data_IF_035311028617
#
_entry.id   IF_035311028617
#
_cell.length_a   1.000
_cell.length_b   1.000
_cell.length_c   1.000
_cell.angle_alpha   90.00
_cell.angle_beta   90.00
_cell.angle_gamma   90.00
#
_symmetry.space_group_name_H-M   'P 1'
#
loop_
_entity.id
_entity.type
_entity.pdbx_description
1 polymer ?
#
# COMPACT_ATOMS: atom_id res chain seq x y z
N UNK A 1 19.78 -9.66 -29.92
CA UNK A 1 19.54 -8.40 -28.48
C UNK A 1 17.89 -7.82 -28.54
N UNK A 2 17.79 -8.18 -27.13
CA UNK A 2 16.17 -7.84 -27.03
C UNK A 2 16.02 -6.59 -26.57
N UNK A 3 15.76 -5.55 -26.93
CA UNK A 3 15.43 -4.24 -26.64
C UNK A 3 14.17 -3.60 -26.04
N UNK A 4 14.44 -3.96 -24.45
CA UNK A 4 13.13 -3.63 -23.54
C UNK A 4 12.52 -2.39 -23.67
N UNK A 5 11.76 -1.69 -24.50
CA UNK A 5 11.18 -0.36 -24.43
C UNK A 5 9.74 -0.38 -23.87
N UNK A 6 9.06 1.00 -23.39
CA UNK A 6 7.71 0.64 -22.72
C UNK A 6 7.72 2.32 -22.14
N UNK A 7 6.41 2.26 -21.62
CA UNK A 7 6.42 3.34 -20.71
C UNK A 7 6.25 3.46 -19.63
N UNK A 8 6.83 4.21 -18.16
CA UNK A 8 6.88 3.95 -16.85
C UNK A 8 6.20 5.15 -16.09
N UNK A 9 5.64 4.93 -15.10
CA UNK A 9 5.23 5.75 -14.20
C UNK A 9 6.42 6.47 -13.45
N UNK A 10 6.75 7.68 -13.82
CA UNK A 10 7.51 8.47 -12.91
C UNK A 10 7.69 9.53 -12.00
N UNK A 11 7.62 9.29 -10.90
CA UNK A 11 6.61 10.02 -9.66
C UNK A 11 7.95 10.99 -9.44
N UNK A 12 7.69 12.27 -9.20
CA UNK A 12 8.47 13.31 -8.32
C UNK A 12 7.83 14.26 -7.82
N UNK A 13 8.72 14.30 -6.17
CA UNK A 13 8.14 14.90 -5.07
C UNK A 13 8.22 16.30 -5.35
N UNK A 14 7.11 17.07 -5.05
CA UNK A 14 6.98 18.87 -5.55
C UNK A 14 6.57 19.35 -3.99
N UNK A 15 6.97 18.77 -2.96
CA UNK A 15 7.30 19.01 -1.59
C UNK A 15 5.74 18.50 -0.43
N UNK A 16 5.66 19.32 0.17
CA UNK A 16 4.50 18.82 1.24
C UNK A 16 3.07 20.01 1.20
N UNK A 17 1.52 19.62 1.33
CA UNK A 17 0.79 20.16 1.64
C UNK A 17 -0.23 19.55 2.36
N UNK A 18 -1.34 20.51 3.19
CA UNK A 18 -2.06 19.90 3.96
C UNK A 18 -3.36 19.84 3.45
N UNK A 19 -4.07 18.36 3.53
CA UNK A 19 -5.13 18.17 3.01
C UNK A 19 -5.80 17.15 3.87
N UNK A 20 -7.47 16.88 3.72
CA UNK A 20 -8.24 16.35 4.29
C UNK A 20 -7.89 14.72 3.86
N UNK A 21 -7.83 13.49 4.76
CA UNK A 21 -7.26 11.98 4.32
C UNK A 21 -8.59 11.58 4.66
N UNK A 22 -8.96 11.01 3.94
CA UNK A 22 -10.68 9.96 4.07
C UNK A 22 -9.66 8.49 4.32
N UNK A 23 -9.11 7.89 4.44
CA UNK A 23 -8.54 6.80 5.17
C UNK A 23 -8.58 7.32 6.30
N UNK A 24 -8.03 8.17 6.83
CA UNK A 24 -7.29 8.42 8.03
C UNK A 24 -8.51 9.44 8.82
N UNK A 25 -9.43 9.93 8.29
CA UNK A 25 -10.71 10.75 8.74
C UNK A 25 -10.42 11.83 9.31
N UNK A 26 -9.55 12.84 8.68
CA UNK A 26 -8.85 13.89 9.40
C UNK A 26 -7.99 14.45 8.45
N UNK A 27 -7.83 16.21 8.85
CA UNK A 27 -6.50 17.05 8.24
C UNK A 27 -5.03 16.14 8.49
N UNK A 28 -4.41 16.23 7.59
CA UNK A 28 -3.02 15.55 7.73
C UNK A 28 -2.29 15.88 5.92
N UNK A 29 -0.84 15.81 6.95
CA UNK A 29 -0.05 16.56 5.59
C UNK A 29 0.27 14.87 4.52
N UNK A 30 0.64 15.43 3.33
CA UNK A 30 0.42 14.72 2.22
C UNK A 30 1.72 15.25 1.66
N UNK A 31 2.60 14.08 0.74
CA UNK A 31 3.77 14.57 -0.16
C UNK A 31 2.87 14.48 -1.65
N UNK A 32 3.03 15.84 -1.92
CA UNK A 32 2.80 16.38 -3.30
C UNK A 32 3.50 15.77 -4.36
N UNK A 33 3.49 14.57 -5.08
CA UNK A 33 4.11 14.14 -6.28
C UNK A 33 3.83 14.40 -7.49
N UNK A 34 4.37 15.00 -8.75
CA UNK A 34 4.01 14.93 -10.33
C UNK A 34 4.08 13.27 -10.80
N UNK A 35 3.20 13.30 -11.40
CA UNK A 35 3.31 12.06 -12.28
C UNK A 35 3.40 11.86 -13.42
N UNK A 36 4.32 11.96 -13.88
CA UNK A 36 4.90 11.76 -15.35
C UNK A 36 5.22 10.06 -16.05
N UNK A 37 4.20 10.32 -17.25
CA UNK A 37 5.04 8.77 -17.95
C UNK A 37 6.19 9.15 -19.14
N UNK A 38 7.16 8.28 -18.62
CA UNK A 38 8.54 8.40 -19.50
C UNK A 38 8.83 6.88 -19.99
N UNK A 39 9.42 7.18 -21.09
CA UNK A 39 9.81 6.37 -22.24
C UNK A 39 10.83 5.65 -21.44
N UNK A 40 10.97 4.29 -21.22
CA UNK A 40 12.47 3.38 -20.33
C UNK A 40 12.98 2.89 -21.89
N UNK A 41 14.19 2.31 -21.85
CA UNK A 41 15.14 1.47 -22.39
C UNK A 41 16.00 0.87 -21.45
N UNK A 42 15.81 -0.30 -21.03
CA UNK A 42 15.86 -1.87 -20.19
C UNK A 42 16.16 -1.26 -18.73
N UNK A 43 14.56 -0.67 -18.45
CA UNK A 43 13.95 -0.19 -17.04
C UNK A 43 14.53 1.33 -17.00
N UNK A 44 15.39 1.88 -17.52
CA UNK A 44 15.78 3.27 -16.95
C UNK A 44 14.76 4.08 -17.59
N UNK A 45 14.64 4.98 -16.73
CA UNK A 45 13.87 5.84 -17.14
C UNK A 45 14.21 7.15 -17.81
N UNK A 46 14.09 7.75 -19.39
CA UNK A 46 14.46 8.67 -20.07
C UNK A 46 14.29 10.17 -19.77
N UNK A 47 14.05 10.69 -18.25
CA UNK A 47 13.90 12.13 -17.86
C UNK A 47 12.51 11.57 -17.44
N UNK A 48 11.72 12.99 -16.86
CA UNK A 48 10.47 12.54 -16.12
C UNK A 48 9.14 12.60 -16.78
N UNK A 49 9.48 12.35 -17.96
CA UNK A 49 8.25 12.20 -19.02
C UNK A 49 7.12 12.87 -19.03
N UNK A 50 5.61 12.83 -19.70
CA UNK A 50 4.50 13.81 -20.00
C UNK A 50 4.28 13.27 -19.26
N UNK A 51 3.55 15.03 -18.44
CA UNK A 51 2.69 15.27 -17.00
C UNK A 51 1.32 14.11 -17.42
N UNK A 52 1.16 13.25 -16.43
CA UNK A 52 0.10 12.42 -16.70
C UNK A 52 -1.14 13.17 -15.41
N UNK A 53 -1.07 13.64 -14.72
CA UNK A 53 -1.68 14.47 -13.27
C UNK A 53 -0.90 14.22 -11.79
N UNK A 54 -1.40 14.60 -10.99
CA UNK A 54 -0.57 14.98 -9.64
C UNK A 54 -1.28 13.77 -8.70
N UNK A 55 -0.25 13.58 -7.87
CA UNK A 55 -0.71 12.55 -6.64
C UNK A 55 -0.53 13.05 -5.09
N UNK A 56 -1.40 13.13 -4.36
CA UNK A 56 -0.85 13.17 -2.68
C UNK A 56 -0.75 11.83 -1.85
N UNK A 57 0.33 12.26 -1.60
CA UNK A 57 0.17 10.69 -0.45
C UNK A 57 0.39 11.10 1.25
N UNK A 58 -0.80 10.56 1.49
CA UNK A 58 -1.04 11.05 2.43
C UNK A 58 0.24 10.69 4.14
N UNK A 59 1.26 11.29 5.05
CA UNK A 59 2.14 11.17 5.30
C UNK A 59 1.88 10.41 7.07
N UNK A 60 0.50 9.61 7.30
CA UNK A 60 0.22 9.02 8.77
C UNK A 60 -0.14 8.11 7.78
N UNK A 61 -1.49 7.53 6.72
CA UNK A 61 -1.50 6.13 6.14
C UNK A 61 -0.75 5.92 4.90
N UNK A 62 0.22 6.46 4.54
CA UNK A 62 0.87 6.58 3.10
C UNK A 62 -0.12 5.80 1.68
N UNK A 63 -1.49 6.13 1.92
CA UNK A 63 -2.38 6.07 1.07
C UNK A 63 -1.88 7.13 -0.18
N UNK A 64 -1.84 6.74 -1.34
CA UNK A 64 -1.97 7.94 -2.81
C UNK A 64 -3.40 8.54 -2.77
N UNK A 65 -3.63 9.56 -2.95
CA UNK A 65 -5.02 10.36 -3.86
C UNK A 65 -4.33 10.91 -4.88
N UNK A 66 -4.86 11.00 -5.79
CA UNK A 66 -5.54 11.94 -7.00
C UNK A 66 -5.32 13.62 -6.11
N UNK A 67 -4.87 14.60 -7.01
CA UNK A 67 -4.37 15.67 -6.33
C UNK A 67 -4.61 16.39 -7.31
N UNK A 68 -5.32 18.06 -6.98
CA UNK A 68 -5.21 19.08 -7.73
C UNK A 68 -4.72 19.78 -7.14
N UNK A 69 -3.56 19.96 -8.34
CA UNK A 69 -2.31 21.31 -7.52
C UNK A 69 -3.44 22.67 -7.17
N UNK A 70 -4.42 23.10 -8.46
CA UNK A 70 -4.56 24.62 -8.05
C UNK A 70 -5.50 24.94 -6.77
N UNK A 71 -6.11 23.91 -6.21
CA UNK A 71 -6.55 23.70 -4.74
C UNK A 71 -5.41 24.31 -3.51
N UNK A 72 -4.30 24.34 -4.18
CA UNK A 72 -3.19 24.87 -3.17
C UNK A 72 -2.71 26.06 -3.55
N UNK A 73 -1.96 26.99 -2.63
CA UNK A 73 -1.65 28.14 -2.81
C UNK A 73 0.02 27.80 -3.49
N UNK A 74 0.93 26.62 -3.17
CA UNK A 74 2.16 25.67 -3.27
C UNK A 74 2.35 24.83 -1.92
N UNK A 75 3.02 23.72 -2.85
CA UNK A 75 3.52 23.27 -1.74
C UNK A 75 5.18 23.95 -1.33
N UNK A 76 5.17 22.92 0.05
CA UNK A 76 6.28 23.49 1.52
C UNK A 76 7.70 22.82 0.91
N UNK A 77 8.42 23.29 0.71
CA UNK A 77 9.43 22.47 0.26
C UNK A 77 10.15 21.11 1.85
N UNK A 78 9.30 21.24 2.50
CA UNK A 78 9.74 20.70 3.94
C UNK A 78 8.76 20.12 4.94
N UNK A 79 8.45 19.03 5.61
CA UNK A 79 7.28 18.49 6.14
C UNK A 79 7.53 19.81 7.22
N UNK A 80 6.51 19.96 7.70
CA UNK A 80 6.30 21.30 8.79
C UNK A 80 5.32 20.48 9.55
N UNK A 81 5.02 21.46 11.22
CA UNK A 81 3.98 20.99 11.67
C UNK A 81 2.72 21.17 11.01
N UNK A 82 1.54 20.66 11.11
CA UNK A 82 0.20 20.40 10.33
C UNK A 82 -0.76 21.80 10.66
N UNK A 83 -0.72 22.67 11.63
CA UNK A 83 -1.58 23.88 11.62
C UNK A 83 -0.39 24.89 10.47
N UNK A 84 1.20 24.72 10.28
CA UNK A 84 2.07 25.63 9.60
C UNK A 84 2.06 25.35 8.55
N UNK A 85 1.85 23.58 7.98
CA UNK A 85 1.46 23.26 6.49
C UNK A 85 -0.22 23.97 5.99
N UNK A 86 -1.46 24.10 7.06
CA UNK A 86 -2.56 24.36 6.18
C UNK A 86 -2.35 26.00 6.06
N UNK A 87 -1.38 26.76 6.96
CA UNK A 87 -1.52 28.25 6.68
C UNK A 87 -0.66 28.60 5.46
N UNK A 88 0.21 27.71 5.19
CA UNK A 88 1.08 28.10 3.51
C UNK A 88 0.58 27.56 2.28
N UNK A 89 0.03 26.68 3.38
CA UNK A 89 -0.37 25.83 1.55
C UNK A 89 -1.89 25.47 1.38
N UNK A 90 -2.70 25.83 2.27
CA UNK A 90 -3.89 25.46 2.37
C UNK A 90 -4.74 26.14 3.06
N UNK A 91 -4.76 27.14 3.58
CA UNK A 91 -5.52 27.70 4.51
C UNK A 91 -7.14 28.05 4.54
N UNK A 92 -8.03 27.59 3.98
CA UNK A 92 -9.03 27.13 3.44
C UNK A 92 -9.00 26.17 3.71
N UNK A 93 -8.84 25.35 3.72
CA UNK A 93 -9.13 23.88 4.44
C UNK A 93 -9.98 23.71 5.31
N UNK A 94 -10.39 24.22 6.27
CA UNK A 94 -11.34 24.07 7.42
C UNK A 94 -12.59 24.72 6.17
N UNK A 95 -12.50 25.26 5.91
CA UNK A 95 -13.69 26.25 5.31
C UNK A 95 -14.45 25.38 4.32
N UNK A 96 -13.28 24.28 3.52
CA UNK A 96 -13.79 23.65 2.34
C UNK A 96 -14.20 22.19 2.23
N UNK A 97 -13.64 22.23 3.53
CA UNK A 97 -13.95 20.60 4.34
C UNK A 97 -14.54 20.53 5.77
N UNK A 98 -15.35 21.61 6.02
CA UNK A 98 -16.23 22.00 7.11
C UNK A 98 -17.20 20.61 7.44
N UNK A 99 -18.21 20.87 6.56
CA UNK A 99 -19.34 19.57 6.80
C UNK A 99 -18.12 18.11 7.35
N UNK A 100 -17.36 17.86 6.33
CA UNK A 100 -17.01 16.89 6.61
C UNK A 100 -15.78 16.53 8.12
N UNK A 101 -15.33 17.24 8.35
CA UNK A 101 -14.87 17.41 9.29
C UNK A 101 -15.40 17.52 10.76
N UNK A 102 -16.80 18.40 10.34
CA UNK A 102 -17.37 18.00 11.77
C UNK A 102 -18.45 16.84 11.65
N UNK A 103 -18.87 16.04 10.48
CA UNK A 103 -19.53 14.50 10.36
C UNK A 103 -18.40 13.46 10.93
N UNK A 104 -17.33 13.60 10.82
CA UNK A 104 -16.23 12.38 11.20
C UNK A 104 -16.05 12.89 12.76
N UNK A 105 -15.63 13.99 13.50
CA UNK A 105 -15.52 14.73 14.91
C UNK A 105 -16.80 13.75 15.28
N UNK A 106 -18.18 14.25 15.20
CA UNK A 106 -19.31 13.57 15.64
C UNK A 106 -19.39 11.98 15.62
N UNK A 107 -18.60 11.70 14.41
CA UNK A 107 -18.73 9.88 14.26
C UNK A 107 -17.78 9.70 15.14
N UNK A 108 -16.31 10.14 15.43
CA UNK A 108 -15.62 9.67 16.60
C UNK A 108 -16.10 10.02 17.84
N UNK A 109 -16.93 10.80 18.38
CA UNK A 109 -17.63 11.17 19.56
C UNK A 109 -18.78 10.12 19.94
N UNK A 110 -19.51 9.40 18.70
CA UNK A 110 -20.42 8.37 19.06
C UNK A 110 -22.15 9.52 19.25
N UNK A 111 -21.64 10.52 18.40
CA UNK A 111 -23.27 11.55 18.90
C UNK A 111 -23.70 11.56 17.60
N UNK A 112 -23.32 11.21 16.56
CA UNK A 112 -24.07 10.61 15.61
C UNK A 112 -24.64 9.51 14.95
N UNK A 113 -26.18 9.23 14.92
CA UNK A 113 -26.97 8.14 14.52
C UNK A 113 -26.10 8.12 12.80
N UNK A 114 -25.65 6.58 12.67
CA UNK A 114 -25.58 6.22 11.17
C UNK A 114 -27.35 5.69 10.60
N UNK A 115 -27.22 6.39 9.80
CA UNK A 115 -29.00 5.39 9.59
C UNK A 115 -28.42 4.33 8.65
N UNK A 116 -29.58 2.94 8.71
CA UNK A 116 -28.86 1.56 8.10
C UNK A 116 -28.43 1.49 6.65
N UNK A 117 -29.17 2.77 5.76
CA UNK A 117 -28.97 2.57 4.81
C UNK A 117 -27.24 3.75 4.12
N UNK A 118 -26.56 4.28 5.29
CA UNK A 118 -26.09 5.09 4.64
C UNK A 118 -24.70 4.18 5.61
N UNK A 119 -24.42 3.21 6.27
CA UNK A 119 -23.29 2.09 7.00
C UNK A 119 -22.94 1.58 5.62
N UNK A 120 -23.24 0.83 4.80
CA UNK A 120 -22.86 0.24 4.04
C UNK A 120 -21.70 0.94 3.04
N UNK A 121 -22.32 2.12 2.52
CA UNK A 121 -21.19 2.83 1.57
C UNK A 121 -19.99 3.41 2.71
N UNK A 122 -20.19 3.48 3.66
CA UNK A 122 -18.98 4.21 5.08
C UNK A 122 -18.31 3.15 5.15
N UNK A 123 -18.99 1.85 5.13
CA UNK A 123 -17.78 0.38 5.54
C UNK A 123 -17.35 0.09 3.90
N UNK A 124 -18.04 0.33 2.86
CA UNK A 124 -17.06 0.36 1.61
C UNK A 124 -16.11 1.02 1.38
N UNK A 125 -16.20 2.30 1.07
CA UNK A 125 -15.30 3.53 1.21
C UNK A 125 -13.82 2.98 1.56
N UNK A 126 -13.18 3.05 2.54
CA UNK A 126 -11.62 2.83 2.61
C UNK A 126 -11.23 1.69 2.18
N UNK A 127 -11.59 0.41 1.38
CA UNK A 127 -11.78 -0.64 0.59
C UNK A 127 -11.73 -0.08 -0.98
N UNK A 128 -12.66 0.76 -1.22
CA UNK A 128 -12.08 1.44 -2.87
C UNK A 128 -11.49 2.39 -2.75
N UNK A 129 -11.33 3.06 -1.43
CA UNK A 129 -10.10 4.06 -1.96
C UNK A 129 -9.03 3.68 -1.57
N UNK A 130 -8.81 1.99 -1.26
CA UNK A 130 -6.89 1.17 -1.69
C UNK A 130 -7.13 0.56 -2.31
N UNK A 131 -8.35 0.08 -3.12
CA UNK A 131 -8.36 -1.08 -4.06
C UNK A 131 -7.19 -0.46 -5.26
N UNK A 132 -6.78 0.37 -5.96
CA UNK A 132 -5.93 1.48 -6.45
C UNK A 132 -4.28 0.60 -5.60
N UNK A 133 -3.91 1.06 -4.52
CA UNK A 133 -3.10 0.45 -4.08
C UNK A 133 -2.42 -1.07 -4.49
N UNK A 134 -4.09 -1.46 -3.93
CA UNK A 134 -3.78 -3.17 -4.03
C UNK A 134 -3.77 -3.66 -5.49
N UNK A 135 -3.99 -2.97 -6.60
CA UNK A 135 -3.95 -3.62 -7.86
C UNK A 135 -2.49 -2.98 -8.42
N UNK A 136 -1.97 -1.85 -8.11
CA UNK A 136 -0.32 -1.50 -8.42
C UNK A 136 0.85 -2.44 -8.28
N UNK A 137 0.18 -2.96 -6.41
CA UNK A 137 0.79 -4.06 -5.61
C UNK A 137 1.08 -5.50 -6.49
N UNK A 138 -0.08 -5.82 -7.17
CA UNK A 138 0.06 -7.26 -8.06
C UNK A 138 -0.35 -6.87 -9.44
N UNK A 139 -0.20 -5.46 -10.10
CA UNK A 139 0.46 -5.32 -11.34
C UNK A 139 2.19 -5.61 -11.57
N UNK A 140 2.45 -5.65 -10.68
CA UNK A 140 4.32 -5.80 -10.65
C UNK A 140 4.59 -6.52 -9.57
N UNK A 141 5.18 -7.63 -10.35
CA UNK A 141 6.34 -8.69 -9.76
C UNK A 141 7.17 -7.93 -8.55
N UNK A 142 7.38 -8.24 -7.99
CA UNK A 142 8.07 -7.36 -6.59
C UNK A 142 8.72 -8.66 -5.83
N UNK A 143 10.46 -8.65 -6.22
CA UNK A 143 11.20 -9.33 -5.49
C UNK A 143 10.85 -8.91 -4.27
N UNK A 144 10.46 -9.60 -3.41
CA UNK A 144 11.03 -8.67 -2.06
C UNK A 144 12.50 -9.47 -1.42
N UNK A 145 13.07 -8.93 -0.99
CA UNK A 145 14.27 -9.05 -0.25
C UNK A 145 14.10 -10.91 0.45
N UNK A 146 13.23 -11.21 1.22
CA UNK A 146 12.99 -12.68 1.41
C UNK A 146 13.18 -13.89 0.49
N UNK A 147 12.47 -12.94 -1.20
CA UNK A 147 12.44 -13.64 -2.12
C UNK A 147 13.72 -13.85 -2.97
N UNK A 148 14.71 -12.73 -2.49
CA UNK A 148 16.17 -12.53 -3.08
C UNK A 148 17.15 -13.41 -2.31
N UNK A 149 16.59 -13.69 -1.05
CA UNK A 149 17.35 -14.74 -0.03
C UNK A 149 17.19 -15.93 -0.40
N UNK A 150 15.87 -16.35 -0.38
CA UNK A 150 15.63 -18.02 -0.91
C UNK A 150 16.14 -18.23 -2.04
N UNK A 151 16.36 -17.01 -3.05
CA UNK A 151 16.81 -17.38 -3.98
C UNK A 151 18.38 -17.86 -4.05
N UNK A 152 18.88 -17.14 -4.05
CA UNK A 152 20.38 -16.78 -3.42
C UNK A 152 20.88 -18.34 -2.40
N UNK A 153 20.11 -18.51 -1.30
CA UNK A 153 20.44 -20.02 -0.74
C UNK A 153 19.80 -21.01 -1.56
N UNK A 154 18.91 -21.35 -2.50
CA UNK A 154 18.54 -22.34 -3.50
C UNK A 154 20.33 -22.47 -4.46
N UNK A 155 20.48 -20.87 -5.34
CA UNK A 155 21.97 -21.09 -5.57
C UNK A 155 23.20 -21.48 -4.67
N UNK A 156 23.58 -21.34 -3.83
CA UNK A 156 24.05 -22.07 -3.03
C UNK A 156 24.09 -23.02 -2.18
N UNK A 157 22.98 -23.88 -2.12
CA UNK A 157 22.43 -25.31 -2.05
C UNK A 157 22.52 -26.07 -3.18
N UNK A 158 22.35 -25.57 -4.57
CA UNK A 158 22.60 -26.09 -5.73
C UNK A 158 24.10 -27.01 -5.52
N UNK A 159 24.93 -25.27 -5.27
CA UNK A 159 26.63 -25.83 -5.31
C UNK A 159 27.39 -26.75 -4.60
N UNK A 160 26.74 -26.34 -2.99
CA UNK A 160 26.96 -26.95 -2.27
C UNK A 160 26.60 -28.58 -1.64
N UNK A 161 25.09 -29.14 -2.04
CA UNK A 161 25.31 -30.38 -1.73
C UNK A 161 25.27 -31.29 -2.51
N UNK A 162 25.66 -31.20 -3.96
CA UNK A 162 25.94 -31.82 -4.89
C UNK A 162 27.90 -32.35 -4.73
N UNK A 163 28.46 -31.10 -4.02
CA UNK A 163 29.84 -31.17 -3.87
C UNK A 163 29.92 -32.39 -2.36
N UNK A 164 28.86 -32.06 -1.30
CA UNK A 164 28.95 -32.78 -0.46
C UNK A 164 28.53 -34.59 -0.91
N UNK A 165 27.65 -34.56 -2.08
CA UNK A 165 27.02 -35.91 -2.09
C UNK A 165 28.28 -36.76 -2.74
N UNK A 166 28.72 -35.83 -3.57
CA UNK A 166 30.32 -36.96 -4.18
C UNK A 166 31.18 -37.20 -3.40
N UNK A 167 31.41 -36.41 -2.14
CA UNK A 167 32.44 -37.45 -1.23
C UNK A 167 32.04 -38.24 -0.20
N UNK A 168 30.84 -38.29 -0.39
CA UNK A 168 30.02 -39.21 1.00
C UNK A 168 29.26 -40.46 0.26
N UNK A 169 28.64 -39.85 -0.78
CA UNK A 169 27.43 -40.73 -1.63
C UNK A 169 27.70 -40.77 -3.05
N UNK A 170 28.59 -40.90 -3.99
CA UNK A 170 28.88 -40.35 -5.06
C UNK A 170 27.68 -40.98 -5.86
N UNK A 171 27.33 -42.22 -5.66
CA UNK A 171 25.81 -42.69 -6.82
C UNK A 171 24.62 -42.15 -6.72
N UNK A 172 24.83 -41.32 -5.40
CA UNK A 172 23.16 -40.37 -5.17
C UNK A 172 24.00 -38.79 -5.43
N UNK A 173 25.13 -38.60 -6.17
CA UNK A 173 24.72 -37.56 -6.27
C UNK A 173 23.85 -36.35 -7.23
N UNK A 174 23.85 -36.78 -8.20
CA UNK A 174 22.18 -36.87 -9.45
C UNK A 174 21.29 -36.41 -8.80
N UNK A 175 20.58 -37.77 -7.70
CA UNK A 175 19.26 -37.77 -7.40
C UNK A 175 19.46 -36.85 -6.38
N UNK A 176 20.14 -36.08 -5.45
CA UNK A 176 20.31 -34.81 -4.31
C UNK A 176 20.01 -33.65 -5.00
N UNK A 177 21.19 -33.95 -6.41
CA UNK A 177 20.61 -31.94 -6.82
C UNK A 177 19.50 -31.84 -7.31
N UNK A 178 18.81 -33.17 -8.27
CA UNK A 178 17.42 -32.81 -8.73
C UNK A 178 16.08 -32.67 -7.33
N UNK A 179 16.82 -33.55 -6.16
CA UNK A 179 15.83 -33.08 -4.60
C UNK A 179 15.78 -31.61 -4.42
N UNK A 180 17.01 -30.85 -4.24
CA UNK A 180 17.38 -29.82 -4.03
C UNK A 180 17.03 -28.74 -5.34
N UNK A 181 16.90 -28.93 -6.13
CA UNK A 181 16.33 -28.05 -7.00
C UNK A 181 15.01 -28.08 -6.83
N UNK A 182 14.44 -29.41 -7.34
CA UNK A 182 12.97 -29.33 -6.46
C UNK A 182 12.39 -28.73 -5.59
N UNK A 183 12.81 -28.95 -4.34
CA UNK A 183 12.46 -28.55 -3.08
C UNK A 183 12.37 -27.13 -3.06
N UNK A 184 13.70 -26.45 -3.72
CA UNK A 184 13.92 -24.86 -3.68
C UNK A 184 13.11 -24.16 -4.96
N UNK A 185 13.01 -24.87 -5.74
CA UNK A 185 12.02 -24.09 -6.71
C UNK A 185 10.75 -23.93 -6.21
N UNK A 186 10.20 -25.22 -5.67
CA UNK A 186 8.86 -25.00 -4.99
C UNK A 186 8.54 -23.67 -3.62
N UNK A 187 10.01 -23.71 -3.05
CA UNK A 187 10.61 -23.03 -2.06
C UNK A 187 9.80 -21.64 -2.32
N UNK A 188 10.86 -21.28 -3.25
CA UNK A 188 10.61 -19.89 -3.99
C UNK A 188 9.26 -19.54 -4.10
N UNK A 189 9.02 -20.52 -5.00
CA UNK A 189 7.32 -20.27 -5.66
C UNK A 189 6.13 -20.11 -4.70
N UNK A 190 6.56 -21.01 -3.10
CA UNK A 190 5.62 -20.35 -1.74
C UNK A 190 6.40 -18.99 -1.48
N UNK A 191 7.52 -18.80 -1.83
CA UNK A 191 7.83 -17.16 -1.09
C UNK A 191 7.16 -16.36 -1.46
N UNK A 192 7.59 -16.21 -3.21
CA UNK A 192 6.23 -15.54 -4.22
C UNK A 192 5.11 -15.17 -4.00
N UNK A 193 4.03 -16.23 -3.64
CA UNK A 193 2.37 -16.69 -3.72
C UNK A 193 2.33 -15.72 -1.82
N UNK A 194 3.88 -16.28 -1.01
CA UNK A 194 3.44 -15.77 0.24
C UNK A 194 3.60 -14.04 0.55
N UNK A 195 4.11 -13.52 -0.59
CA UNK A 195 4.43 -12.21 -0.71
C UNK A 195 3.57 -10.75 -0.81
N UNK A 196 2.34 -11.49 -1.63
CA UNK A 196 1.34 -10.78 -1.46
C UNK A 196 0.34 -11.04 -0.12
N UNK A 197 0.52 -11.87 0.69
CA UNK A 197 -0.17 -12.23 1.69
C UNK A 197 0.34 -11.13 2.84
N UNK A 198 2.02 -11.00 2.61
CA UNK A 198 2.10 -10.90 3.60
C UNK A 198 2.21 -9.01 3.65
N UNK A 199 2.38 -8.28 1.89
CA UNK A 199 1.97 -7.17 1.94
C UNK A 199 0.01 -6.82 2.23
N UNK A 200 -0.84 -7.44 2.20
CA UNK A 200 -2.31 -7.17 2.78
C UNK A 200 -2.28 -7.23 4.30
N UNK A 201 -1.49 -7.70 4.75
CA UNK A 201 -1.75 -7.70 6.54
C UNK A 201 -0.36 -6.83 7.00
N UNK A 202 0.22 -6.59 6.59
CA UNK A 202 1.21 -5.39 6.88
C UNK A 202 0.47 -4.23 6.72
N UNK A 203 0.76 -3.91 5.07
CA UNK A 203 0.28 -2.80 4.76
C UNK A 203 -1.39 -2.50 4.81
N UNK A 204 -2.06 -3.57 4.39
CA UNK A 204 -3.79 -2.78 3.70
C UNK A 204 -4.42 -2.93 4.94
N UNK A 205 -4.81 -4.01 5.74
CA UNK A 205 -5.67 -4.31 7.17
C UNK A 205 -5.19 -3.29 8.00
N UNK A 206 -3.89 -3.29 8.60
CA UNK A 206 -4.06 -2.28 9.82
C UNK A 206 -4.47 -0.42 9.43
N UNK A 207 -4.62 -0.09 7.88
CA UNK A 207 -4.93 1.07 7.69
C UNK A 207 -6.60 0.60 7.32
N UNK A 208 -7.37 -0.15 6.70
CA UNK A 208 -8.68 -0.57 6.72
C UNK A 208 -9.00 -0.72 8.31
N UNK A 209 -8.74 -1.72 8.74
CA UNK A 209 -8.82 -1.62 10.66
C UNK A 209 -9.07 -0.11 11.03
N UNK A 210 -7.81 0.61 11.12
CA UNK A 210 -7.75 2.40 11.10
C UNK A 210 -8.60 2.62 10.82
N UNK A 211 -9.36 2.82 9.34
CA UNK A 211 -10.29 4.03 8.71
C UNK A 211 -11.81 3.25 9.56
N UNK A 212 -11.69 2.31 9.32
CA UNK A 212 -12.99 1.10 9.76
C UNK A 212 -13.41 1.65 11.77
N UNK A 213 -12.65 1.86 12.33
CA UNK A 213 -12.72 1.75 14.18
C UNK A 213 -13.85 2.48 14.45
N UNK A 214 -13.77 3.43 13.81
CA UNK A 214 -15.00 5.01 14.82
C UNK A 214 -16.34 4.12 14.36
N UNK A 215 -16.76 3.20 13.47
CA UNK A 215 -17.49 2.98 12.55
C UNK A 215 -18.20 1.41 13.33
N UNK A 216 -17.16 0.76 14.21
CA UNK A 216 -17.30 -0.26 14.69
C UNK A 216 -17.75 -1.60 13.88
N UNK A 217 -17.15 -1.66 13.21
CA UNK A 217 -17.96 -2.63 11.26
C UNK A 217 -18.44 -4.10 12.65
N UNK A 218 -19.11 -4.75 11.86
CA UNK A 218 -19.50 -6.17 12.32
C UNK A 218 -18.49 -6.97 11.04
N UNK A 219 -18.41 -8.17 11.71
CA UNK A 219 -17.76 -8.94 10.78
C UNK A 219 -18.84 -9.24 9.31
N UNK A 220 -19.92 -9.36 9.17
CA UNK A 220 -20.73 -9.57 8.52
C UNK A 220 -20.61 -8.45 7.43
N UNK A 221 -20.60 -7.41 8.08
CA UNK A 221 -20.44 -5.92 7.18
C UNK A 221 -18.91 -6.27 6.41
N UNK A 222 -18.12 -6.74 7.27
CA UNK A 222 -16.79 -6.49 6.23
C UNK A 222 -16.66 -7.79 5.28
N UNK A 223 -16.91 -8.58 5.46
CA UNK A 223 -17.36 -9.84 4.25
C UNK A 223 -18.21 -8.94 3.58
N UNK A 224 -19.43 -8.72 3.51
CA UNK A 224 -20.25 -8.20 2.80
C UNK A 224 -19.63 -7.32 1.59
N UNK A 225 -19.01 -6.21 2.64
CA UNK A 225 -18.12 -5.20 1.69
C UNK A 225 -16.88 -5.91 0.70
N UNK A 226 -16.04 -6.98 0.97
CA UNK A 226 -15.20 -7.46 0.28
C UNK A 226 -15.67 -8.44 -0.69
N UNK A 227 -16.99 -9.03 -0.27
CA UNK A 227 -17.74 -9.69 -1.39
C UNK A 227 -18.05 -8.88 -2.51
N UNK A 228 -18.83 -7.64 -1.98
CA UNK A 228 -18.98 -6.78 -2.89
C UNK A 228 -18.21 -6.36 -3.70
N UNK A 229 -16.98 -5.81 -3.32
CA UNK A 229 -15.67 -5.92 -4.12
C UNK A 229 -15.01 -6.68 -4.90
N UNK A 230 -15.26 -7.78 -4.45
CA UNK A 230 -14.69 -9.37 -5.01
C UNK A 230 -15.84 -9.60 -6.70
N UNK A 231 -17.09 -9.06 -6.37
CA UNK A 231 -18.00 -9.35 -7.30
C UNK A 231 -17.70 -8.02 -8.69
N UNK A 232 -17.41 -6.73 -8.13
CA UNK A 232 -16.47 -6.04 -8.95
C UNK A 232 -15.48 -5.90 -9.92
N UNK A 233 -14.53 -7.38 -9.14
CA UNK A 233 -13.00 -7.61 -10.02
C UNK A 233 -12.00 -6.93 -9.20
N UNK A 234 -12.11 -6.41 -8.09
CA UNK A 234 -11.15 -5.71 -7.23
C UNK A 234 -10.29 -6.93 -6.52
N UNK A 235 -9.26 -6.80 -7.05
CA UNK A 235 -8.37 -7.73 -6.03
C UNK A 235 -8.65 -7.83 -4.47
N UNK A 236 -8.56 -7.03 -4.16
CA UNK A 236 -8.30 -6.52 -2.59
C UNK A 236 -9.71 -7.29 -1.60
N UNK A 237 -10.61 -7.75 -2.57
CA UNK A 237 -11.67 -8.61 -2.23
C UNK A 237 -11.26 -9.90 -2.20
N UNK A 238 -10.59 -10.52 -2.76
CA UNK A 238 -10.01 -11.76 -3.14
C UNK A 238 -8.96 -11.76 -2.01
N UNK A 239 -8.20 -10.72 -2.01
CA UNK A 239 -7.21 -11.46 -1.35
C UNK A 239 -7.02 -10.65 0.24
N UNK A 240 -7.42 -9.87 0.77
CA UNK A 240 -7.92 -9.44 1.90
C UNK A 240 -8.81 -10.29 2.61
N UNK A 241 -8.16 -10.79 4.06
CA UNK A 241 -9.25 -11.35 4.70
C UNK A 241 -9.56 -10.83 6.07
N UNK A 242 -11.03 -11.73 5.96
CA UNK A 242 -11.51 -10.30 7.42
C UNK A 242 -10.95 -10.62 8.85
N UNK A 243 -10.40 -12.01 8.98
CA UNK A 243 -9.36 -12.02 9.87
C UNK A 243 -8.97 -11.39 10.87
N UNK A 244 -7.97 -11.14 9.22
CA UNK A 244 -6.52 -9.95 9.37
C UNK A 244 -7.04 -8.75 9.32
N UNK A 245 -8.20 -8.32 9.36
CA UNK A 245 -8.75 -6.75 9.74
C UNK A 245 -9.15 -6.90 11.59
N UNK A 246 -9.95 -8.37 11.62
CA UNK A 246 -10.25 -7.90 12.99
C UNK A 246 -9.25 -8.45 14.23
N UNK A 247 -8.14 -8.71 13.65
CA UNK A 247 -6.95 -8.83 14.44
C UNK A 247 -6.25 -7.64 14.75
N UNK A 248 -6.11 -6.05 14.05
CA UNK A 248 -5.84 -4.81 13.80
C UNK A 248 -7.13 -4.30 14.58
N UNK A 249 -8.35 -4.64 14.80
CA UNK A 249 -9.40 -3.82 15.29
C UNK A 249 -9.01 -3.73 16.94
N UNK A 250 -9.24 -5.28 17.26
CA UNK A 250 -8.99 -5.74 18.75
C UNK A 250 -7.54 -5.17 18.91
N UNK A 251 -5.91 -4.45 18.18
CA UNK A 251 -5.16 -3.51 18.82
C UNK A 251 -5.50 -2.40 18.80
N UNK A 252 -4.76 -1.89 20.29
CA UNK A 252 -5.09 -0.41 20.44
C UNK A 252 -4.71 0.25 19.20
N UNK A 253 -5.34 1.66 18.75
CA UNK A 253 -5.32 2.50 18.12
C UNK A 253 -3.62 2.71 17.77
N UNK A 254 -2.33 2.57 16.95
CA UNK A 254 -1.36 3.20 16.84
C UNK A 254 -1.22 4.50 17.42
N UNK A 255 -0.55 5.36 18.31
CA UNK A 255 -0.55 6.50 19.03
C UNK A 255 0.22 7.46 17.63
N UNK A 256 -0.38 8.75 17.48
CA UNK A 256 0.21 9.57 16.22
C UNK A 256 1.64 10.11 16.46
N UNK A 257 2.25 8.95 16.02
CA UNK A 257 3.34 9.36 15.91
C UNK A 257 4.09 10.40 15.82
N UNK A 258 4.72 11.51 16.38
CA UNK A 258 5.64 12.58 15.77
C UNK A 258 6.48 12.42 14.55
N UNK A 259 6.34 12.11 13.41
CA UNK A 259 7.31 12.21 12.62
C UNK A 259 8.29 12.13 12.28
N UNK A 260 8.78 10.82 12.44
CA UNK A 260 9.97 10.26 12.01
C UNK A 260 10.01 9.40 10.83
N UNK A 261 10.42 9.76 9.56
CA UNK A 261 10.22 10.21 8.32
C UNK A 261 10.78 8.64 8.05
N UNK A 262 10.07 7.18 7.80
CA UNK A 262 10.31 5.98 7.25
C UNK A 262 10.83 6.40 5.91
N UNK A 263 11.99 6.25 5.58
CA UNK A 263 12.65 6.29 4.27
C UNK A 263 11.95 5.36 3.06
N UNK A 264 11.32 5.99 1.81
CA UNK A 264 11.11 4.89 0.80
C UNK A 264 12.06 4.51 0.60
N UNK A 265 11.73 2.74 0.95
CA UNK A 265 12.33 2.04 0.03
C UNK A 265 12.20 1.67 -1.20
#
# INVERSE_FOLDING_TARGET
MIIVWGKKHVRRSLGYVADFCPICRRPSAFNLRRVGLAGHVYYISLGEGDLVGHERTCKRCDTPFEADPGRYRGPAKKLAPLKELIAQTFPDLGTVWRERIEFENQLQQGSVAISSADRPPLILSPFLLLSPKVERQFATTHLDKEVGFAFAGLMAMLYIVPAIMHKVAPDKADDAFLFVLLAGVLLVLWQVAMTGRRFMRREIAPVVAQALRPLKPRTSEMSRALDELRKHGHKIGRKLKVSDIEAHLKQPAPRPETSTAKAPR
#
